data_IF_411358670974
#
_entry.id   IF_411358670974
#
_cell.length_a   1.000
_cell.length_b   1.000
_cell.length_c   1.000
_cell.angle_alpha   90.00
_cell.angle_beta   90.00
_cell.angle_gamma   90.00
#
_symmetry.space_group_name_H-M   'P 1'
#
loop_
_entity.id
_entity.type
_entity.pdbx_description
1 polymer ?
#
# COMPACT_ATOMS: atom_id res chain seq x y z
N UNK A 1 -0.23 15.83 -23.83
CA UNK A 1 -1.89 15.09 -23.14
C UNK A 1 -1.38 13.32 -23.71
N UNK A 2 -0.78 12.67 -21.81
CA UNK A 2 -0.51 11.54 -21.50
C UNK A 2 -1.33 11.53 -20.50
N UNK A 3 -2.16 9.89 -20.80
CA UNK A 3 -3.49 9.74 -19.72
C UNK A 3 -2.74 9.26 -18.81
N UNK A 4 -2.95 9.71 -17.77
CA UNK A 4 -2.74 9.55 -16.38
C UNK A 4 -3.67 8.85 -15.84
N UNK A 5 -4.81 7.66 -16.21
CA UNK A 5 -5.51 7.56 -15.46
C UNK A 5 -5.59 5.74 -15.87
N UNK A 6 -4.84 5.59 -14.09
CA UNK A 6 -4.98 4.33 -13.72
C UNK A 6 -4.91 4.81 -12.17
N UNK A 7 -6.08 4.89 -11.73
CA UNK A 7 -6.42 4.24 -10.51
C UNK A 7 -5.08 4.14 -9.41
N UNK A 8 -4.83 4.82 -8.60
CA UNK A 8 -4.52 4.08 -7.21
C UNK A 8 -5.58 3.58 -6.85
N UNK A 9 -5.51 2.02 -7.20
CA UNK A 9 -6.42 1.14 -6.53
C UNK A 9 -6.02 1.14 -5.05
N UNK A 10 -6.52 1.92 -4.50
CA UNK A 10 -6.22 1.73 -3.11
C UNK A 10 -6.30 0.69 -2.41
N UNK A 11 -5.89 0.12 -1.65
CA UNK A 11 -6.23 -1.72 -1.00
C UNK A 11 -7.46 -1.25 -0.35
N UNK A 12 -7.54 -0.52 0.69
CA UNK A 12 -9.23 -0.49 1.13
C UNK A 12 -10.29 -0.31 0.40
N UNK A 13 -10.10 0.36 -1.11
CA UNK A 13 -11.59 0.36 -2.05
C UNK A 13 -11.66 -0.69 -2.62
N UNK A 14 -10.47 -1.83 -2.89
CA UNK A 14 -10.93 -3.16 -3.26
C UNK A 14 -11.56 -3.99 -1.82
N UNK A 15 -11.22 -3.75 -1.03
CA UNK A 15 -11.61 -4.58 0.28
C UNK A 15 -12.88 -4.19 0.60
N UNK A 16 -13.33 -2.71 0.51
CA UNK A 16 -14.46 -2.48 0.65
C UNK A 16 -15.73 -3.29 -0.61
N UNK A 17 -15.40 -2.80 -1.76
CA UNK A 17 -15.96 -3.55 -2.68
C UNK A 17 -16.34 -4.84 -2.64
N UNK A 18 -15.08 -5.49 -2.32
CA UNK A 18 -15.79 -7.14 -2.26
C UNK A 18 -16.42 -7.35 -0.91
N UNK A 19 -16.57 -6.70 -0.13
CA UNK A 19 -17.34 -7.15 1.48
C UNK A 19 -18.73 -6.90 0.84
N UNK A 20 -18.77 -5.35 -0.02
CA UNK A 20 -20.30 -4.96 -0.48
C UNK A 20 -20.89 -5.58 -1.38
N UNK A 21 -20.15 -6.10 -2.32
CA UNK A 21 -20.48 -7.22 -3.40
C UNK A 21 -20.60 -8.65 -3.18
N UNK A 22 -19.64 -9.19 -2.17
CA UNK A 22 -20.42 -10.24 -1.48
C UNK A 22 -21.72 -10.53 -0.66
N UNK A 23 -21.56 -9.08 0.36
CA UNK A 23 -22.80 -9.17 0.96
C UNK A 23 -24.31 -9.01 -0.20
N UNK A 24 -23.89 -8.32 -1.15
CA UNK A 24 -24.93 -8.37 -1.67
C UNK A 24 -25.59 -9.22 -2.77
N UNK A 25 -24.80 -10.59 -3.43
CA UNK A 25 -24.78 -11.51 -3.97
C UNK A 25 -25.28 -12.63 -3.36
N UNK A 26 -24.77 -12.77 -1.64
CA UNK A 26 -25.68 -13.62 -1.04
C UNK A 26 -26.22 -13.02 -0.26
N UNK A 27 -27.47 -11.92 -0.57
CA UNK A 27 -28.07 -11.46 0.28
C UNK A 27 -27.84 -11.92 1.73
N UNK A 28 -26.79 -10.95 2.15
CA UNK A 28 -25.97 -11.07 3.59
C UNK A 28 -26.68 -9.56 4.58
N UNK A 29 -27.26 -9.18 5.65
CA UNK A 29 -27.14 -8.43 6.46
C UNK A 29 -26.15 -7.86 7.27
N UNK A 30 -24.88 -8.42 7.33
CA UNK A 30 -23.64 -8.49 8.03
C UNK A 30 -22.87 -8.90 7.21
N UNK A 31 -21.26 -8.18 7.42
CA UNK A 31 -20.72 -8.36 6.62
C UNK A 31 -18.92 -8.02 7.36
N UNK A 32 -17.94 -9.15 7.66
CA UNK A 32 -16.88 -8.64 7.94
C UNK A 32 -15.72 -9.23 7.25
N UNK A 33 -14.43 -8.45 6.65
CA UNK A 33 -13.48 -8.66 6.09
C UNK A 33 -12.30 -8.46 6.89
N UNK A 34 -11.37 -9.16 7.07
CA UNK A 34 -10.56 -8.82 7.49
C UNK A 34 -9.17 -9.64 6.50
N UNK A 35 -7.92 -8.44 6.32
CA UNK A 35 -6.84 -9.27 5.92
C UNK A 35 -5.73 -8.67 6.26
N UNK A 36 -4.92 -9.83 6.41
CA UNK A 36 -3.44 -10.12 7.05
C UNK A 36 -2.22 -9.36 6.31
N UNK A 37 -0.90 -8.82 6.88
CA UNK A 37 0.29 -8.76 6.26
C UNK A 37 1.01 -10.03 6.27
N UNK A 38 2.26 -10.07 5.61
CA UNK A 38 3.23 -10.64 5.79
C UNK A 38 3.85 -11.63 7.15
N UNK A 39 3.60 -10.88 8.33
CA UNK A 39 3.96 -11.57 9.60
C UNK A 39 2.53 -12.05 9.97
N UNK A 40 1.39 -12.13 9.67
CA UNK A 40 0.26 -12.85 9.48
C UNK A 40 -0.59 -11.74 10.76
N UNK A 41 -0.35 -10.63 10.95
CA UNK A 41 -0.65 -9.41 11.70
C UNK A 41 -1.69 -9.05 10.66
N UNK A 42 -2.58 -8.48 11.33
CA UNK A 42 -4.23 -7.96 10.63
C UNK A 42 -3.94 -6.87 10.08
N UNK A 43 -4.02 -6.59 8.66
CA UNK A 43 -3.28 -5.02 7.64
C UNK A 43 -4.96 -4.63 8.38
N UNK A 44 -6.17 -4.93 7.47
CA UNK A 44 -7.54 -4.36 7.70
C UNK A 44 -8.41 -5.01 8.06
N UNK A 45 -9.07 -4.82 8.62
CA UNK A 45 -10.93 -5.02 9.44
C UNK A 45 -11.20 -4.09 9.04
N UNK A 46 -12.31 -4.91 8.20
CA UNK A 46 -14.16 -3.93 7.73
C UNK A 46 -14.67 -4.93 8.16
N UNK A 47 -16.14 -3.59 8.39
CA UNK A 47 -17.45 -4.72 8.94
C UNK A 47 -18.26 -3.29 8.30
N UNK A 48 -19.72 -4.27 7.85
CA UNK A 48 -20.51 -3.29 7.66
C UNK A 48 -22.26 -3.99 8.29
N UNK A 49 -22.81 -3.23 8.76
CA UNK A 49 -24.37 -3.95 9.44
C UNK A 49 -24.48 -4.19 10.50
N UNK A 50 -23.12 -4.45 11.28
CA UNK A 50 -22.68 -4.47 12.56
C UNK A 50 -23.06 -3.26 13.79
N UNK A 51 -23.95 -3.85 14.49
CA UNK A 51 -24.67 -2.46 15.46
C UNK A 51 -24.34 -3.94 17.10
N UNK A 52 -23.96 -2.38 17.96
CA UNK A 52 -24.02 -3.15 19.45
C UNK A 52 -24.95 -4.24 20.11
N UNK A 53 -26.05 -4.39 19.28
CA UNK A 53 -27.19 -4.76 19.53
C UNK A 53 -27.81 -6.25 18.72
N UNK A 54 -27.14 -6.22 17.61
CA UNK A 54 -27.17 -7.48 16.83
C UNK A 54 -27.01 -8.98 17.23
N UNK A 55 -28.25 -9.60 17.03
CA UNK A 55 -27.70 -11.02 17.37
C UNK A 55 -27.95 -11.70 15.80
N UNK A 56 -26.56 -12.54 15.92
CA UNK A 56 -26.05 -13.11 14.52
C UNK A 56 -27.05 -14.39 14.22
N UNK A 57 -27.71 -14.38 12.83
CA UNK A 57 -28.51 -15.76 12.47
C UNK A 57 -27.63 -16.84 12.07
N UNK A 58 -27.46 -17.45 10.50
CA UNK A 58 -27.24 -18.21 9.58
C UNK A 58 -25.99 -17.54 9.67
N UNK A 59 -24.66 -18.13 9.10
CA UNK A 59 -23.44 -17.63 9.15
C UNK A 59 -22.76 -18.21 7.64
N UNK A 60 -21.77 -17.46 6.63
CA UNK A 60 -21.07 -18.13 6.03
C UNK A 60 -19.81 -17.52 5.82
N UNK A 61 -18.57 -18.24 5.91
CA UNK A 61 -17.37 -17.61 5.92
C UNK A 61 -16.71 -18.14 4.25
N UNK A 62 -15.81 -17.45 3.53
CA UNK A 62 -14.80 -17.91 2.82
C UNK A 62 -13.74 -17.11 3.12
N UNK A 63 -12.73 -17.93 2.63
CA UNK A 63 -11.16 -17.38 2.56
C UNK A 63 -10.65 -16.95 1.70
N UNK A 64 -9.95 -15.71 1.89
CA UNK A 64 -9.10 -15.02 1.06
C UNK A 64 -7.32 -15.92 0.87
N UNK A 65 -7.50 -16.32 0.01
CA UNK A 65 -5.83 -16.77 0.05
C UNK A 65 -5.14 -17.25 -1.89
N UNK A 66 -4.15 -17.40 -1.77
CA UNK A 66 -3.57 -17.33 -3.12
C UNK A 66 -2.63 -18.15 -3.24
N UNK A 67 -2.00 -19.61 -3.50
CA UNK A 67 -0.88 -20.25 -4.01
C UNK A 67 -0.46 -20.31 -2.15
N UNK A 68 -1.80 -21.46 -1.76
CA UNK A 68 -1.43 -21.70 -0.20
C UNK A 68 -1.57 -20.94 0.81
N UNK A 69 -1.21 -19.56 0.49
CA UNK A 69 -0.81 -18.35 1.31
C UNK A 69 -2.29 -17.63 2.04
N UNK A 70 -2.96 -17.74 2.96
CA UNK A 70 -3.80 -16.86 3.38
C UNK A 70 -3.78 -15.04 3.55
N UNK A 71 -4.66 -14.78 2.90
CA UNK A 71 -4.34 -13.38 2.36
C UNK A 71 -5.49 -12.59 3.41
N UNK A 72 -6.50 -13.16 3.91
CA UNK A 72 -7.58 -12.82 4.85
C UNK A 72 -8.90 -13.87 4.78
N UNK A 73 -10.11 -13.84 5.62
CA UNK A 73 -11.40 -13.96 5.83
C UNK A 73 -12.19 -12.97 5.41
N UNK A 74 -12.72 -13.61 4.92
CA UNK A 74 -14.84 -12.90 4.56
C UNK A 74 -15.70 -13.56 5.48
N UNK A 75 -16.29 -12.73 6.32
CA UNK A 75 -17.66 -13.76 7.33
C UNK A 75 -18.98 -12.38 6.54
N UNK A 76 -19.78 -13.63 6.31
CA UNK A 76 -21.09 -12.97 6.32
C UNK A 76 -21.74 -13.58 7.07
N UNK A 77 -23.13 -12.81 7.55
CA UNK A 77 -24.15 -13.70 8.42
C UNK A 77 -25.57 -12.66 8.01
N UNK A 78 -26.88 -13.60 7.99
CA UNK A 78 -27.87 -12.85 7.98
C UNK A 78 -28.29 -12.45 9.49
N UNK A 79 -29.51 -12.05 9.43
CA UNK A 79 -30.63 -11.83 10.37
C UNK A 79 -31.50 -12.96 11.08
N UNK A 80 -31.33 -13.32 12.79
CA UNK A 80 -32.08 -14.25 12.98
C UNK A 80 -33.14 -14.53 12.56
N UNK A 81 -33.61 -15.65 11.68
CA UNK A 81 -34.78 -16.41 10.81
C UNK A 81 -35.25 -16.27 9.86
N UNK A 82 -33.60 -15.69 9.23
CA UNK A 82 -33.52 -16.00 7.86
C UNK A 82 -33.14 -17.39 7.43
N UNK A 83 -33.70 -18.21 6.16
CA UNK A 83 -32.52 -18.85 5.80
C UNK A 83 -31.57 -19.28 5.59
N UNK A 84 -30.79 -19.97 6.15
CA UNK A 84 -29.53 -20.59 5.91
C UNK A 84 -29.25 -20.41 4.01
N UNK A 85 -27.72 -20.17 4.22
CA UNK A 85 -27.12 -19.99 3.61
C UNK A 85 -26.73 -21.43 2.37
N UNK A 86 -27.20 -20.80 1.17
CA UNK A 86 -27.30 -22.55 0.21
C UNK A 86 -26.01 -22.41 -0.17
N UNK A 87 -25.48 -23.99 -0.26
CA UNK A 87 -24.53 -24.49 -1.34
C UNK A 87 -24.07 -23.75 -2.64
N UNK A 88 -25.13 -22.72 -2.82
CA UNK A 88 -25.04 -22.19 -4.32
C UNK A 88 -23.92 -20.66 -3.52
N UNK A 89 -24.32 -20.36 -2.44
CA UNK A 89 -24.13 -19.38 -1.84
C UNK A 89 -22.63 -19.00 -1.63
N UNK A 90 -22.37 -20.64 -0.51
CA UNK A 90 -20.65 -20.86 -0.58
C UNK A 90 -20.01 -21.11 -1.63
N UNK A 91 -20.33 -21.17 -3.20
CA UNK A 91 -19.99 -21.52 -4.47
C UNK A 91 -19.05 -20.23 -4.61
N UNK A 92 -19.82 -19.30 -4.58
CA UNK A 92 -20.19 -17.93 -4.97
C UNK A 92 -19.15 -16.87 -3.87
N UNK A 93 -19.44 -17.30 -2.95
CA UNK A 93 -18.46 -16.07 -2.13
C UNK A 93 -17.11 -16.60 -2.19
N UNK A 94 -17.25 -18.13 -1.85
CA UNK A 94 -15.95 -19.13 -1.95
C UNK A 94 -14.55 -18.70 -3.47
N UNK A 95 -16.01 -18.61 -4.85
CA UNK A 95 -15.05 -18.22 -6.28
C UNK A 95 -14.40 -16.38 -5.75
N UNK A 96 -15.41 -15.66 -5.23
CA UNK A 96 -15.32 -14.30 -4.87
C UNK A 96 -13.84 -14.28 -3.85
N UNK A 97 -13.49 -14.44 -3.02
CA UNK A 97 -12.63 -15.08 -2.00
C UNK A 97 -11.46 -15.06 -2.83
N UNK A 98 -11.55 -16.00 -3.93
CA UNK A 98 -10.52 -16.61 -4.35
C UNK A 98 -10.03 -15.51 -5.36
N UNK A 99 -11.17 -14.80 -6.10
CA UNK A 99 -10.44 -13.59 -6.68
C UNK A 99 -10.13 -12.36 -6.16
N UNK A 100 -10.83 -12.14 -5.06
CA UNK A 100 -10.75 -10.95 -4.04
C UNK A 100 -9.33 -11.36 -3.90
N UNK A 101 -8.62 -12.51 -3.39
CA UNK A 101 -6.93 -12.54 -2.66
C UNK A 101 -6.28 -12.71 -3.91
N UNK A 102 -6.59 -12.79 -4.86
CA UNK A 102 -5.58 -12.95 -6.52
C UNK A 102 -5.40 -11.17 -6.82
N UNK A 103 -6.70 -10.21 -6.90
CA UNK A 103 -6.28 -8.78 -6.73
C UNK A 103 -5.92 -7.96 -5.59
N UNK A 104 -6.04 -8.19 -4.08
CA UNK A 104 -5.10 -7.69 -3.49
C UNK A 104 -3.52 -8.30 -2.99
N UNK A 105 -3.53 -9.23 -3.78
CA UNK A 105 -2.01 -9.65 -4.10
C UNK A 105 -1.05 -8.78 -4.82
N UNK A 106 -2.24 -8.90 -5.59
CA UNK A 106 -1.28 -8.13 -7.07
C UNK A 106 -1.36 -6.45 -6.63
N UNK A 107 -2.03 -5.88 -5.64
CA UNK A 107 -2.25 -4.24 -5.58
C UNK A 107 -1.29 -4.15 -4.72
N UNK A 108 -0.87 -4.98 -3.54
CA UNK A 108 0.25 -4.95 -2.75
C UNK A 108 1.56 -5.09 -2.87
N UNK A 109 1.97 -6.03 -4.57
CA UNK A 109 3.11 -6.09 -4.92
C UNK A 109 3.27 -5.30 -5.15
N UNK A 110 2.49 -4.23 -6.17
CA UNK A 110 2.46 -3.01 -6.47
C UNK A 110 3.07 -1.80 -5.79
N UNK A 111 2.27 -1.86 -4.49
CA UNK A 111 2.52 -0.92 -4.32
C UNK A 111 4.03 -0.97 -3.05
N UNK A 112 4.48 -2.29 -2.77
CA UNK A 112 5.89 -2.56 -2.11
C UNK A 112 6.92 -1.85 -3.61
N UNK A 113 6.97 -2.20 -4.31
CA UNK A 113 7.34 -2.39 -5.45
C UNK A 113 7.98 -0.82 -5.83
N UNK A 114 6.38 0.11 -6.14
CA UNK A 114 6.67 1.50 -5.86
C UNK A 114 7.19 2.42 -4.73
N UNK A 115 7.13 1.68 -3.48
CA UNK A 115 7.96 2.23 -2.45
C UNK A 115 9.49 1.88 -2.63
N UNK A 116 9.55 0.48 -2.69
CA UNK A 116 11.03 -0.11 -3.20
C UNK A 116 11.97 1.63 -3.98
N UNK A 117 11.05 1.65 -5.40
CA UNK A 117 11.64 2.46 -5.93
C UNK A 117 11.45 4.18 -6.12
N UNK A 118 11.06 4.59 -4.82
CA UNK A 118 10.88 6.07 -3.96
C UNK A 118 11.54 5.99 -3.05
N UNK A 119 12.26 5.03 -2.28
CA UNK A 119 13.39 4.61 -1.32
C UNK A 119 14.73 5.00 -2.14
N UNK A 120 14.40 4.10 -3.92
CA UNK A 120 15.72 4.03 -4.06
C UNK A 120 15.99 6.11 -4.76
N UNK A 121 15.33 6.48 -5.64
CA UNK A 121 14.85 7.93 -5.80
C UNK A 121 15.70 8.65 -4.81
N UNK A 122 15.25 8.30 -3.69
CA UNK A 122 15.53 9.25 -2.36
C UNK A 122 17.25 8.56 -2.26
N UNK A 123 17.65 8.37 -2.21
CA UNK A 123 19.07 7.73 -2.06
C UNK A 123 19.57 8.46 -2.91
N UNK A 124 19.31 8.17 -4.16
CA UNK A 124 20.18 8.65 -5.55
C UNK A 124 20.14 10.40 -5.06
N UNK A 125 18.99 10.98 -5.26
CA UNK A 125 19.15 12.39 -4.63
C UNK A 125 20.26 12.64 -3.39
N UNK A 126 20.22 12.00 -2.27
CA UNK A 126 20.76 12.09 -0.90
C UNK A 126 22.62 12.18 -1.79
N UNK A 127 22.90 11.34 -2.65
CA UNK A 127 24.34 10.86 -3.00
C UNK A 127 23.99 11.83 -3.59
N UNK A 128 23.26 12.23 -4.60
CA UNK A 128 23.82 13.67 -5.52
C UNK A 128 24.19 14.54 -4.47
N UNK A 129 23.38 15.06 -3.63
CA UNK A 129 23.58 15.93 -2.59
C UNK A 129 24.50 16.10 -2.29
N UNK A 130 25.12 15.38 -1.31
CA UNK A 130 26.59 14.75 -0.91
C UNK A 130 27.54 14.99 -1.88
N UNK A 131 28.06 14.33 -2.91
CA UNK A 131 28.63 14.84 -4.12
C UNK A 131 28.65 16.04 -4.18
N UNK A 132 27.75 16.99 -4.39
CA UNK A 132 27.61 18.50 -4.97
C UNK A 132 28.41 19.13 -3.86
N UNK A 133 27.69 19.02 -2.27
CA UNK A 133 28.56 19.77 -1.30
C UNK A 133 29.94 19.25 -1.24
N UNK A 134 30.59 17.97 -1.30
CA UNK A 134 32.10 17.32 -1.65
C UNK A 134 32.45 18.13 -2.89
N UNK A 135 31.63 18.82 -4.02
CA UNK A 135 32.46 18.87 -4.79
C UNK A 135 33.77 20.63 -4.53
N UNK A 136 35.35 19.88 -4.41
CA UNK A 136 36.31 21.09 -4.09
C UNK A 136 36.25 21.95 -5.09
N UNK A 137 35.47 21.83 -5.98
CA UNK A 137 35.63 23.17 -6.81
C UNK A 137 35.07 24.13 -6.22
N UNK A 138 33.35 23.78 -6.27
CA UNK A 138 32.54 24.35 -5.89
C UNK A 138 33.16 25.63 -4.08
N UNK A 139 33.56 24.23 -3.40
CA UNK A 139 33.88 24.81 -1.82
C UNK A 139 35.23 26.11 -1.82
N UNK A 140 36.21 25.06 -2.71
CA UNK A 140 37.58 26.12 -3.22
C UNK A 140 37.06 27.42 -4.00
N UNK A 141 36.09 27.64 -4.93
CA UNK A 141 35.22 28.69 -5.69
C UNK A 141 34.62 29.25 -4.40
N UNK A 142 34.20 29.31 -3.77
CA UNK A 142 33.59 30.36 -2.64
C UNK A 142 34.42 30.34 -1.48
N UNK A 143 35.47 29.64 -1.07
CA UNK A 143 36.42 29.80 -0.07
C UNK A 143 37.16 31.50 -0.99
N UNK A 144 38.15 30.73 -2.43
CA UNK A 144 38.32 31.93 -2.82
C UNK A 144 37.89 33.19 -3.01
N UNK A 145 36.43 33.59 -3.15
CA UNK A 145 35.80 34.68 -3.22
C UNK A 145 35.45 35.20 -2.15
N UNK A 146 35.27 34.68 -0.99
CA UNK A 146 35.24 35.16 0.37
C UNK A 146 36.88 35.70 1.18
N UNK A 147 37.68 35.08 0.84
CA UNK A 147 38.85 35.18 1.47
C UNK A 147 39.38 36.22 0.23
N UNK A 148 39.11 36.44 -0.96
CA UNK A 148 39.73 37.77 -2.07
C UNK A 148 39.11 38.94 -1.55
N UNK A 149 37.32 39.29 -1.27
CA UNK A 149 36.71 40.08 -0.78
C UNK A 149 37.23 40.72 0.87
N UNK A 150 37.45 39.76 1.76
CA UNK A 150 37.97 39.70 3.04
C UNK A 150 39.54 40.55 3.17
N UNK A 151 40.61 40.04 2.18
CA UNK A 151 41.96 40.74 2.03
C UNK A 151 41.55 41.85 1.56
N UNK A 152 40.83 42.07 0.50
CA UNK A 152 40.76 43.03 -0.50
C UNK A 152 41.66 43.32 -1.48
N UNK A 153 41.79 42.15 -2.12
CA UNK A 153 42.91 41.59 -3.00
C UNK A 153 42.17 41.42 -4.39
N UNK A 154 42.53 41.88 -5.49
CA UNK A 154 42.09 42.08 -7.20
C UNK A 154 42.32 40.66 -7.09
N UNK A 155 43.33 39.93 -6.90
CA UNK A 155 43.26 38.54 -7.33
C UNK A 155 43.51 37.37 -6.46
N UNK A 156 42.96 36.40 -6.23
CA UNK A 156 43.32 35.20 -5.09
C UNK A 156 43.12 34.06 -6.15
N UNK A 157 44.01 32.98 -6.07
CA UNK A 157 43.58 31.42 -6.27
C UNK A 157 44.19 30.39 -5.35
N UNK A 158 43.41 29.04 -5.46
CA UNK A 158 43.85 28.31 -4.72
C UNK A 158 44.82 27.12 -5.92
N UNK A 159 45.96 26.47 -5.61
CA UNK A 159 46.19 26.03 -6.12
C UNK A 159 46.53 24.09 -5.14
N UNK A 160 45.82 23.07 -6.00
CA UNK A 160 45.84 21.88 -5.12
C UNK A 160 47.52 21.15 -5.75
N UNK A 161 47.92 20.58 -4.94
CA UNK A 161 49.01 20.15 -4.79
C UNK A 161 49.09 18.71 -4.81
N UNK A 162 48.90 17.69 -5.57
CA UNK A 162 49.06 16.07 -5.60
C UNK A 162 50.36 16.21 -5.41
N UNK A 163 50.38 14.41 -4.62
CA UNK A 163 51.45 13.92 -4.21
C UNK A 163 52.37 13.04 -5.14
#
# INVERSE_FOLDING_TARGET
MSVGLTHELDAMSIVDVILERSMELVRADFGALVTFDQSGSIDHFISRGIDDQVEMGASLRALLSVRDRLIGSLYLSRVPGEPPFSDSDRVVVNALGSMAAVGLSSARLYREEAERSKRGALMQQISWAVRHSLDITEVLTDAVETLGKAAGIDRCYIRLVDE
#
